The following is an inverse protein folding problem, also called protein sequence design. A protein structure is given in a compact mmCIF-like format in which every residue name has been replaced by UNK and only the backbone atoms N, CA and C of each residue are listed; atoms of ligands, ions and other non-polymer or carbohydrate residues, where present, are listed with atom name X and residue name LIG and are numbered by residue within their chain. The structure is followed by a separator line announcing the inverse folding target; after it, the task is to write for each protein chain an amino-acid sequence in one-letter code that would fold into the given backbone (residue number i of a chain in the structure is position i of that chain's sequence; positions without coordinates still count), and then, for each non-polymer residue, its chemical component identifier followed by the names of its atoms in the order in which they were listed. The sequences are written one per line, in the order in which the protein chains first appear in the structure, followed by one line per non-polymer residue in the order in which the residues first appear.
data_IF_160685742123
#
_entry.id   IF_160685742123
#
_cell.length_a   1.000
_cell.length_b   1.000
_cell.length_c   1.000
_cell.angle_alpha   90.00
_cell.angle_beta   90.00
_cell.angle_gamma   90.00
#
_symmetry.space_group_name_H-M   'P 1'
#
loop_
_entity.id
_entity.type
_entity.pdbx_description
1 polymer ?
#
# COMPACT_ATOMS: atom_id res chain seq x y z
N UNK A 1 16.42 -10.09 7.72
CA UNK A 1 14.85 -10.29 7.40
C UNK A 1 15.15 -9.83 6.07
N UNK A 2 14.72 -11.06 4.85
CA UNK A 2 15.00 -11.25 3.44
C UNK A 2 13.88 -10.09 2.53
N UNK A 3 14.19 -8.94 2.05
CA UNK A 3 13.77 -7.97 1.72
C UNK A 3 13.41 -8.62 0.46
N UNK A 4 12.44 -8.63 0.08
CA UNK A 4 11.64 -9.01 -0.97
C UNK A 4 11.31 -7.59 -1.86
N UNK A 5 11.51 -7.23 -2.99
CA UNK A 5 11.32 -6.33 -3.87
C UNK A 5 10.39 -6.34 -4.97
N UNK A 6 9.01 -6.56 -4.90
CA UNK A 6 8.16 -6.09 -5.94
C UNK A 6 7.75 -5.13 -7.05
N UNK A 7 7.12 -4.93 -8.42
CA UNK A 7 6.65 -3.93 -8.76
C UNK A 7 5.20 -3.54 -8.95
N UNK A 8 5.30 -2.10 -8.05
CA UNK A 8 3.38 -1.58 -7.94
C UNK A 8 2.73 -1.55 -9.47
N UNK A 9 1.80 -2.35 -9.69
CA UNK A 9 1.45 -2.44 -10.65
C UNK A 9 0.37 -1.28 -10.66
N UNK A 10 0.08 -0.54 -10.23
CA UNK A 10 -0.63 1.40 -10.24
C UNK A 10 0.58 2.04 -10.86
N UNK A 11 2.17 2.27 -10.21
CA UNK A 11 2.77 3.65 -10.56
C UNK A 11 4.02 2.61 -11.29
N UNK A 12 3.81 1.83 -11.36
CA UNK A 12 5.08 0.82 -12.14
C UNK A 12 6.30 1.01 -11.13
N UNK A 13 6.60 1.83 -10.05
CA UNK A 13 7.74 1.61 -9.49
C UNK A 13 8.43 0.50 -8.43
N UNK A 14 9.58 -0.32 -8.31
CA UNK A 14 9.56 -1.19 -7.29
C UNK A 14 8.99 -0.64 -5.90
N UNK A 15 9.21 -1.45 -5.00
CA UNK A 15 8.46 -0.83 -3.60
C UNK A 15 9.16 -2.14 -2.59
N UNK A 16 9.53 -2.74 -1.55
CA UNK A 16 9.80 -3.53 -0.90
C UNK A 16 8.45 -4.62 -0.02
N UNK A 17 8.36 -4.86 0.20
CA UNK A 17 7.54 -6.64 0.13
C UNK A 17 8.23 -7.24 1.69
N UNK A 18 7.02 -6.48 2.67
CA UNK A 18 7.99 -7.27 4.36
C UNK A 18 7.21 -8.43 4.31
N UNK A 19 7.18 -9.77 4.33
CA UNK A 19 6.59 -10.84 3.99
C UNK A 19 6.17 -11.55 5.21
N UNK A 20 6.14 -11.13 6.42
CA UNK A 20 5.54 -10.75 7.83
C UNK A 20 4.12 -10.15 7.97
N UNK A 21 3.96 -8.76 7.52
CA UNK A 21 3.38 -7.87 7.32
C UNK A 21 1.60 -8.21 6.51
N UNK A 22 0.67 -8.20 7.96
CA UNK A 22 -0.48 -8.35 7.70
C UNK A 22 -1.63 -7.27 6.82
N UNK A 23 -0.88 -6.22 6.25
CA UNK A 23 -1.43 -5.47 5.52
C UNK A 23 -1.48 -5.33 4.28
N UNK A 24 -2.49 -4.65 3.46
CA UNK A 24 -2.33 -5.35 1.79
C UNK A 24 -1.45 -5.02 1.28
N UNK A 25 -0.67 -5.56 0.70
CA UNK A 25 0.75 -5.38 0.37
C UNK A 25 0.44 -5.63 -1.56
N UNK A 26 -0.32 -5.00 -2.27
CA UNK A 26 -0.83 -5.44 -3.70
C UNK A 26 -0.33 -4.19 -4.60
N UNK A 27 0.01 -3.03 -3.48
CA UNK A 27 0.44 -1.56 -4.20
C UNK A 27 1.32 -0.91 -3.33
N UNK A 28 2.15 -0.31 -3.49
CA UNK A 28 3.51 0.75 -2.75
C UNK A 28 2.70 1.47 -1.99
N UNK A 29 3.59 1.51 -0.74
CA UNK A 29 2.80 2.74 -0.13
C UNK A 29 2.29 3.80 -0.29
N UNK A 30 2.91 4.60 -1.76
CA UNK A 30 2.43 6.04 -2.06
C UNK A 30 0.82 5.75 -2.77
N UNK A 31 0.87 4.87 -3.12
CA UNK A 31 -0.32 4.39 -4.02
C UNK A 31 -1.50 3.94 -2.89
N UNK A 32 -1.37 3.64 -1.81
CA UNK A 32 -2.02 2.93 -0.33
C UNK A 32 -2.56 4.21 -0.32
N UNK A 33 -1.61 4.88 0.43
CA UNK A 33 -1.98 6.29 0.86
C UNK A 33 -3.02 6.85 0.49
N UNK A 34 -2.24 7.42 -1.00
CA UNK A 34 -3.02 7.70 -1.78
C UNK A 34 -4.83 7.61 -2.22
N UNK A 35 -4.92 5.94 -2.17
CA UNK A 35 -6.03 5.62 -2.29
C UNK A 35 -7.23 5.58 -0.99
N UNK A 36 -6.55 5.83 0.21
CA UNK A 36 -6.50 6.02 1.30
C UNK A 36 -7.29 7.45 1.62
N UNK A 37 -6.72 7.88 1.27
CA UNK A 37 -7.10 9.51 1.43
C UNK A 37 -8.93 9.83 0.38
N UNK A 38 -8.45 9.16 -0.92
CA UNK A 38 -9.30 9.47 -1.57
C UNK A 38 -10.99 8.36 -1.23
N UNK A 39 -10.33 7.64 0.02
CA UNK A 39 -11.96 6.82 0.17
C UNK A 39 -12.90 8.08 0.73
N UNK A 40 -14.20 8.15 0.42
CA UNK A 40 -15.19 8.93 0.85
C UNK A 40 -16.10 8.51 2.04
N UNK A 41 -15.25 7.62 2.46
CA UNK A 41 -15.21 7.08 4.56
C UNK A 41 -14.37 7.70 5.20
N UNK A 42 -13.59 9.03 5.40
CA UNK A 42 -13.37 9.37 6.85
C UNK A 42 -14.39 8.99 7.56
N UNK A 43 -14.28 8.08 8.36
CA UNK A 43 -15.17 8.15 9.67
C UNK A 43 -15.24 9.53 10.28
N UNK A 44 -16.32 9.69 9.79
CA UNK A 44 -17.02 10.73 10.37
C UNK A 44 -17.98 10.36 11.11
N UNK A 45 -17.59 10.63 12.59
CA UNK A 45 -17.78 10.47 13.97
C UNK A 45 -19.34 10.00 14.06
N UNK A 46 -19.52 9.03 14.69
CA UNK A 46 -20.98 8.61 15.48
C UNK A 46 -20.69 7.94 16.41
#
# INVERSE_FOLDING_TARGET
MEEKTAKCWICGKPYVVYPHYVGDQLACPECREEARENLPNKWEDK
#
